data_IF_389398614551
#
_entry.id   IF_389398614551
#
_cell.length_a   1.000
_cell.length_b   1.000
_cell.length_c   1.000
_cell.angle_alpha   90.00
_cell.angle_beta   90.00
_cell.angle_gamma   90.00
#
_symmetry.space_group_name_H-M   'P 1'
#
loop_
_entity.id
_entity.type
_entity.pdbx_description
1 polymer ?
#
# COMPACT_ATOMS: atom_id res chain seq x y z
N UNK A 1 -17.62 -21.92 30.15
CA UNK A 1 -18.07 -20.71 28.91
C UNK A 1 -17.23 -21.45 27.92
N UNK A 2 -17.91 -22.07 26.27
CA UNK A 2 -16.70 -21.79 24.96
C UNK A 2 -16.62 -20.24 24.45
N UNK A 3 -15.50 -19.51 25.14
CA UNK A 3 -15.02 -17.92 24.15
C UNK A 3 -15.43 -18.86 22.55
N UNK A 4 -16.00 -18.71 21.95
CA UNK A 4 -16.03 -18.61 20.71
C UNK A 4 -15.17 -17.77 19.92
N UNK A 5 -14.13 -17.89 19.23
CA UNK A 5 -13.30 -16.67 18.97
C UNK A 5 -14.36 -16.56 17.47
N UNK A 6 -14.31 -14.98 17.58
CA UNK A 6 -15.06 -14.79 16.36
C UNK A 6 -14.25 -14.04 14.96
N UNK A 7 -14.43 -13.65 13.99
CA UNK A 7 -13.47 -13.34 13.55
C UNK A 7 -13.23 -12.05 13.48
N UNK A 8 -13.39 -11.22 14.28
CA UNK A 8 -13.61 -9.29 14.89
C UNK A 8 -12.33 -9.85 16.04
N UNK A 9 -12.34 -11.05 16.36
CA UNK A 9 -11.52 -11.02 17.69
C UNK A 9 -9.90 -11.89 16.77
N UNK A 10 -9.90 -12.34 15.97
CA UNK A 10 -9.12 -12.62 14.84
C UNK A 10 -8.08 -11.49 14.32
N UNK A 11 -9.08 -10.52 13.91
CA UNK A 11 -8.70 -9.33 13.26
C UNK A 11 -7.61 -8.21 13.98
N UNK A 12 -8.52 -8.03 15.26
CA UNK A 12 -7.74 -7.63 16.43
C UNK A 12 -6.54 -8.79 16.78
N UNK A 13 -6.67 -9.74 16.46
CA UNK A 13 -5.39 -10.43 17.70
C UNK A 13 -4.06 -10.26 16.21
N UNK A 14 -4.71 -9.82 15.00
CA UNK A 14 -3.60 -9.94 13.79
C UNK A 14 -3.39 -8.38 13.54
N UNK A 15 -3.97 -7.69 14.18
CA UNK A 15 -3.42 -6.33 13.85
C UNK A 15 -2.85 -6.04 15.60
N UNK A 16 -2.63 -6.60 16.29
CA UNK A 16 -1.79 -6.49 17.97
C UNK A 16 -0.87 -7.63 17.63
N UNK A 17 -0.09 -8.11 16.66
CA UNK A 17 0.98 -9.09 15.84
C UNK A 17 1.60 -8.08 15.33
N UNK A 18 0.79 -7.27 14.47
CA UNK A 18 1.56 -6.22 13.33
C UNK A 18 2.16 -5.22 13.80
N UNK A 19 1.42 -4.57 15.17
CA UNK A 19 1.50 -3.60 15.93
C UNK A 19 2.66 -3.61 17.10
N UNK A 20 2.65 -5.11 17.16
CA UNK A 20 3.68 -5.24 18.68
C UNK A 20 4.75 -6.16 18.44
N UNK A 21 4.85 -7.09 17.26
CA UNK A 21 6.19 -7.64 17.30
C UNK A 21 6.54 -7.30 15.85
N UNK A 22 5.71 -6.29 14.95
CA UNK A 22 6.70 -5.91 13.48
C UNK A 22 6.51 -4.04 13.65
N UNK A 23 6.18 -3.57 14.12
CA UNK A 23 5.97 -2.24 14.40
C UNK A 23 5.49 -1.42 13.38
N UNK A 24 4.05 -1.94 13.34
CA UNK A 24 3.33 -1.33 12.12
C UNK A 24 2.28 -0.72 13.09
N UNK A 25 2.20 0.60 12.47
CA UNK A 25 0.90 1.41 12.71
C UNK A 25 -0.72 1.07 12.45
N UNK A 26 -1.04 1.09 13.20
CA UNK A 26 -2.43 0.33 12.89
C UNK A 26 -3.39 2.02 12.54
N UNK A 27 -4.20 1.93 11.65
CA UNK A 27 -5.10 2.97 11.22
C UNK A 27 -6.26 2.19 10.45
N UNK A 28 -7.69 3.10 10.72
CA UNK A 28 -9.05 2.34 10.35
C UNK A 28 -9.06 3.21 9.28
N UNK A 29 -10.04 2.22 8.52
CA UNK A 29 -9.78 2.68 6.44
C UNK A 29 -10.65 4.05 6.85
N UNK A 30 -12.11 3.65 7.55
CA UNK A 30 -13.28 5.21 7.05
C UNK A 30 -12.43 6.11 7.98
N UNK A 31 -11.42 6.26 8.77
CA UNK A 31 -10.55 7.50 9.44
C UNK A 31 -9.87 8.06 8.33
N UNK A 32 -9.19 7.10 7.55
CA UNK A 32 -8.24 7.90 6.46
C UNK A 32 -9.21 8.23 5.31
N UNK A 33 -10.52 7.57 5.04
CA UNK A 33 -11.06 7.94 3.94
C UNK A 33 -12.28 9.32 4.03
N UNK A 34 -12.78 9.34 5.30
CA UNK A 34 -14.24 10.11 5.80
C UNK A 34 -13.05 11.12 6.68
N UNK A 35 -13.88 12.48 7.06
CA UNK A 35 -13.97 13.23 7.91
C UNK A 35 -12.52 14.02 7.91
N UNK A 36 -12.34 14.54 9.23
CA UNK A 36 -11.54 15.25 9.25
C UNK A 36 -9.80 15.09 9.19
N UNK A 37 -9.36 13.90 9.35
CA UNK A 37 -8.49 13.08 9.25
C UNK A 37 -8.13 12.61 7.51
N UNK A 38 -9.19 12.55 6.74
CA UNK A 38 -9.48 12.20 5.81
C UNK A 38 -7.35 12.29 4.85
N UNK A 39 -6.92 11.45 4.27
CA UNK A 39 -6.11 11.07 3.86
C UNK A 39 -5.92 10.72 1.98
N UNK A 40 -7.31 10.19 1.89
CA UNK A 40 -7.83 9.58 0.89
C UNK A 40 -9.10 9.81 0.32
N UNK A 41 -9.26 9.62 -0.91
CA UNK A 41 -10.71 9.21 -1.56
C UNK A 41 -10.95 7.63 -1.79
N UNK A 42 -12.08 7.26 -1.84
CA UNK A 42 -12.19 5.98 -2.11
C UNK A 42 -12.00 5.21 -3.05
N UNK A 43 -12.00 5.87 -4.38
CA UNK A 43 -11.11 5.60 -5.65
C UNK A 43 -9.58 5.42 -5.92
N UNK A 44 -9.03 5.94 -4.50
CA UNK A 44 -7.49 6.31 -4.43
C UNK A 44 -7.14 5.17 -4.05
N UNK A 45 -6.36 4.16 -4.28
CA UNK A 45 -5.68 2.87 -3.57
C UNK A 45 -3.95 3.22 -3.07
N UNK A 46 -3.22 3.75 -3.61
CA UNK A 46 -1.75 4.39 -2.88
C UNK A 46 -2.51 5.62 -2.11
N UNK A 47 -1.57 5.86 -0.56
CA UNK A 47 -1.73 6.89 0.12
C UNK A 47 -1.29 7.81 -0.40
N UNK A 48 -1.24 8.78 -1.20
CA UNK A 48 -0.21 9.53 -1.83
C UNK A 48 0.30 10.20 -1.27
N UNK A 49 0.18 11.20 -0.38
CA UNK A 49 1.22 11.82 0.90
C UNK A 49 1.94 11.19 1.50
N UNK A 50 1.38 9.84 2.18
CA UNK A 50 3.15 9.54 2.33
C UNK A 50 4.03 8.86 1.79
N UNK A 51 3.40 8.37 0.90
CA UNK A 51 4.64 8.44 -0.68
C UNK A 51 5.20 9.23 -1.02
N UNK A 52 4.88 10.64 -1.16
CA UNK A 52 5.63 11.48 -0.92
C UNK A 52 6.62 12.11 -0.21
N UNK A 53 5.89 11.90 1.29
CA UNK A 53 6.64 12.12 2.66
C UNK A 53 7.92 11.71 2.31
N UNK A 54 7.96 9.71 1.98
CA UNK A 54 8.73 8.93 2.35
C UNK A 54 10.02 8.90 1.04
N UNK A 55 9.24 9.43 -0.44
CA UNK A 55 10.43 9.39 -1.24
C UNK A 55 11.73 10.84 -1.15
N UNK A 56 10.17 11.92 -0.60
CA UNK A 56 11.28 12.82 -0.05
C UNK A 56 12.54 13.04 1.24
N UNK A 57 12.19 11.70 2.28
CA UNK A 57 13.06 11.44 2.63
C UNK A 57 14.28 10.18 2.55
N UNK A 58 13.78 9.31 1.62
CA UNK A 58 14.79 8.35 1.04
C UNK A 58 15.93 9.01 0.35
N UNK A 59 15.18 9.99 -0.61
CA UNK A 59 16.09 10.65 -2.35
C UNK A 59 16.23 11.98 -1.62
N UNK A 60 16.39 12.66 -0.40
CA UNK A 60 17.24 13.78 0.30
C UNK A 60 18.00 14.65 -1.29
N UNK A 61 18.82 14.15 -1.71
CA UNK A 61 19.88 14.53 -2.23
C UNK A 61 19.48 14.66 -4.13
N UNK A 62 18.20 13.88 -4.61
CA UNK A 62 17.50 14.00 -5.76
C UNK A 62 16.60 15.45 -5.72
N UNK A 63 16.38 16.39 -6.52
CA UNK A 63 15.83 17.68 -7.26
C UNK A 63 14.36 16.95 -6.55
N UNK A 64 13.22 17.92 -5.81
CA UNK A 64 12.09 18.06 -5.72
C UNK A 64 11.12 17.68 -6.82
N UNK A 65 11.59 18.33 -8.50
CA UNK A 65 11.07 18.10 -8.93
C UNK A 65 11.08 17.14 -10.07
N UNK A 66 12.50 16.36 -9.91
CA UNK A 66 12.69 15.37 -10.80
C UNK A 66 12.45 14.01 -9.63
N UNK A 67 11.44 13.78 -8.25
CA UNK A 67 11.50 13.23 -7.10
C UNK A 67 9.23 13.28 -7.20
N UNK A 68 8.83 14.20 -7.97
CA UNK A 68 7.24 14.30 -8.04
C UNK A 68 7.35 13.92 -9.60
N UNK A 69 8.26 13.78 -10.42
CA UNK A 69 8.43 13.04 -11.60
C UNK A 69 8.71 11.72 -11.54
N UNK A 70 8.85 10.64 -10.38
CA UNK A 70 9.08 9.50 -10.01
C UNK A 70 7.90 9.37 -9.66
N UNK A 71 6.92 10.23 -8.78
CA UNK A 71 5.79 9.37 -8.00
C UNK A 71 4.67 9.93 -9.04
N UNK A 72 4.52 10.56 -9.99
CA UNK A 72 3.60 10.82 -11.00
C UNK A 72 4.01 9.27 -12.10
N UNK A 73 5.36 9.00 -12.20
CA UNK A 73 5.22 7.63 -13.15
C UNK A 73 4.71 6.34 -12.21
N UNK A 74 5.06 6.32 -11.00
CA UNK A 74 4.68 5.17 -10.12
C UNK A 74 2.80 5.19 -9.92
N UNK A 75 2.29 6.55 -10.09
CA UNK A 75 0.57 6.86 -9.86
C UNK A 75 -0.11 6.31 -11.65
N UNK A 76 0.87 6.81 -12.89
CA UNK A 76 0.45 6.49 -14.08
C UNK A 76 0.22 5.45 -14.69
N UNK A 77 0.76 4.08 -14.06
CA UNK A 77 0.64 3.28 -14.66
C UNK A 77 -0.25 2.22 -14.77
N UNK A 78 -0.71 2.22 -15.82
CA UNK A 78 -2.50 0.85 -16.10
C UNK A 78 -2.31 0.53 -17.30
N UNK A 79 -1.31 -0.57 -17.68
CA UNK A 79 -1.42 -1.19 -18.85
C UNK A 79 -3.07 -2.15 -18.89
N UNK A 80 -2.75 -2.54 -20.55
CA UNK A 80 -4.00 -3.28 -20.56
C UNK A 80 -3.86 -4.72 -19.38
N UNK A 81 -3.06 -5.22 -19.20
CA UNK A 81 -3.04 -6.26 -18.85
C UNK A 81 -2.26 -5.99 -17.22
N UNK A 82 -3.29 -7.02 -16.54
CA UNK A 82 -2.52 -7.18 -14.99
C UNK A 82 -1.22 -7.73 -15.21
N UNK A 83 -1.09 -8.63 -15.15
CA UNK A 83 0.75 -9.18 -15.11
C UNK A 83 1.41 -8.31 -15.65
N UNK A 84 0.96 -7.48 -16.51
CA UNK A 84 2.19 -6.61 -17.23
C UNK A 84 2.39 -5.27 -16.03
N UNK A 85 1.44 -5.19 -15.54
CA UNK A 85 1.32 -3.79 -14.58
C UNK A 85 1.91 -4.41 -13.61
N UNK A 86 1.92 -5.29 -13.08
CA UNK A 86 2.32 -6.10 -11.70
C UNK A 86 4.15 -6.30 -12.24
N UNK A 87 4.18 -6.81 -12.87
CA UNK A 87 6.07 -7.03 -13.53
C UNK A 87 6.62 -5.76 -13.72
N UNK A 88 6.08 -4.64 -14.46
CA UNK A 88 6.54 -2.87 -14.40
C UNK A 88 5.95 -2.43 -13.37
N UNK A 89 5.20 -2.84 -12.05
CA UNK A 89 5.48 -2.27 -10.76
C UNK A 89 6.29 -2.53 -9.57
N UNK A 90 6.85 -4.13 -10.08
CA UNK A 90 7.70 -4.59 -9.26
C UNK A 90 9.13 -4.53 -9.42
N UNK A 91 9.21 -4.08 -10.80
CA UNK A 91 10.80 -3.71 -11.82
C UNK A 91 10.72 -2.22 -10.65
N UNK A 92 9.93 -1.57 -10.94
CA UNK A 92 9.69 0.03 -10.38
C UNK A 92 9.81 0.17 -8.44
N UNK A 93 9.64 -0.98 -7.85
CA UNK A 93 9.65 -0.96 -6.54
C UNK A 93 10.99 -1.94 -6.02
N UNK A 94 11.59 -2.68 -6.86
CA UNK A 94 12.98 -3.28 -6.79
C UNK A 94 13.89 -2.75 -7.52
N UNK A 95 13.88 -1.91 -8.65
CA UNK A 95 15.43 -1.86 -9.37
C UNK A 95 15.56 -0.16 -9.13
N UNK A 96 14.49 0.92 -8.90
CA UNK A 96 13.80 1.84 -8.47
C UNK A 96 13.37 2.66 -9.94
N UNK A 97 13.35 4.04 -9.81
CA UNK A 97 12.75 5.20 -11.00
C UNK A 97 13.69 5.95 -11.28
N UNK A 98 14.31 5.54 -12.98
CA UNK A 98 15.26 5.68 -13.32
C UNK A 98 14.67 7.96 -13.55
N UNK A 99 15.26 8.80 -13.03
CA UNK A 99 14.90 9.98 -13.75
C UNK A 99 16.09 10.75 -13.91
N UNK A 100 15.73 11.36 -14.93
CA UNK A 100 16.66 12.70 -15.65
C UNK A 100 16.04 13.95 -15.11
N UNK A 101 17.51 14.94 -14.51
CA UNK A 101 17.17 16.04 -14.14
C UNK A 101 17.87 16.59 -14.86
N UNK A 102 18.25 18.22 -14.72
CA UNK A 102 19.15 19.13 -14.90
C UNK A 102 20.19 19.26 -13.78
N UNK A 103 21.56 19.07 -13.97
CA UNK A 103 22.33 19.98 -12.71
C UNK A 103 22.88 21.04 -12.90
N UNK A 104 22.60 21.96 -13.66
CA UNK A 104 23.12 23.13 -14.21
C UNK A 104 24.06 23.57 -15.62
N UNK A 105 24.50 24.35 -15.84
CA UNK A 105 24.99 24.68 -17.02
C UNK A 105 24.72 23.48 -18.54
N UNK A 106 23.57 23.37 -18.25
CA UNK A 106 23.01 22.53 -19.95
C UNK A 106 23.16 21.05 -19.59
N UNK A 107 23.86 20.70 -18.39
CA UNK A 107 24.56 19.05 -18.11
C UNK A 107 23.21 18.81 -17.60
N UNK A 108 22.98 17.51 -17.66
CA UNK A 108 22.04 16.62 -16.95
C UNK A 108 22.32 15.28 -16.66
N UNK A 109 21.83 14.91 -15.42
CA UNK A 109 22.56 13.33 -14.71
C UNK A 109 20.92 12.85 -14.41
N UNK A 110 21.47 11.50 -14.50
CA UNK A 110 20.24 9.93 -14.64
C UNK A 110 20.22 9.66 -13.24
N UNK A 111 19.53 9.43 -11.86
CA UNK A 111 19.55 9.16 -10.66
C UNK A 111 18.34 8.09 -10.45
N UNK A 112 18.50 7.32 -9.80
CA UNK A 112 17.44 6.43 -9.53
C UNK A 112 17.02 7.17 -8.42
N UNK A 113 15.29 7.05 -8.18
CA UNK A 113 14.54 7.38 -7.33
C UNK A 113 14.35 6.76 -6.53
N UNK A 114 14.08 6.21 -5.43
CA UNK A 114 13.60 4.71 -4.62
C UNK A 114 12.02 4.65 -3.93
N UNK A 115 11.27 3.77 -3.92
CA UNK A 115 10.44 4.39 -3.22
C UNK A 115 10.40 3.38 -1.74
N UNK A 116 11.21 2.50 -1.47
CA UNK A 116 11.21 1.64 -0.68
C UNK A 116 12.49 1.70 -0.13
N UNK A 117 13.39 2.39 1.31
CA UNK A 117 14.72 1.79 1.50
C UNK A 117 15.03 0.20 1.84
N UNK A 118 16.35 0.02 1.19
CA UNK A 118 16.29 -1.15 1.55
C UNK A 118 17.89 -1.13 2.03
N UNK A 119 18.33 0.24 2.56
CA UNK A 119 19.63 0.36 2.84
C UNK A 119 19.54 0.54 4.38
N UNK A 120 18.39 1.15 4.63
CA UNK A 120 17.86 1.90 6.01
C UNK A 120 16.14 1.63 6.04
N UNK A 121 16.44 0.23 6.73
CA UNK A 121 15.04 0.45 7.37
C UNK A 121 13.91 1.21 7.92
N UNK A 122 14.95 2.28 9.09
CA UNK A 122 14.37 3.04 9.83
C UNK A 122 13.33 4.13 9.37
N UNK A 123 14.10 4.53 7.68
CA UNK A 123 13.36 5.51 6.95
C UNK A 123 12.02 5.29 6.19
N UNK A 124 11.10 3.64 6.25
CA UNK A 124 10.37 3.48 5.90
C UNK A 124 9.38 3.21 7.34
N UNK A 125 8.30 3.77 6.53
CA UNK A 125 6.52 3.78 7.38
C UNK A 125 6.06 2.36 6.55
N UNK A 126 5.48 1.79 8.08
CA UNK A 126 4.92 0.12 7.75
C UNK A 126 3.72 0.67 8.53
N UNK A 127 2.51 0.12 7.49
CA UNK A 127 1.22 0.63 8.32
C UNK A 127 0.33 -0.34 7.53
N UNK A 128 -0.90 -0.55 8.45
CA UNK A 128 -1.96 -1.88 8.69
C UNK A 128 -3.10 -1.23 8.66
N UNK A 129 -3.94 -0.92 7.65
CA UNK A 129 -5.18 -0.23 7.89
C UNK A 129 -6.38 -1.38 7.51
N UNK A 130 -7.07 -1.71 8.61
CA UNK A 130 -8.27 -2.37 8.68
C UNK A 130 -9.50 -1.85 7.74
N UNK A 131 -9.98 -2.53 7.15
CA UNK A 131 -11.37 -2.47 7.07
C UNK A 131 -11.44 -1.45 5.64
N UNK A 132 -10.37 -1.35 4.84
CA UNK A 132 -9.89 -0.43 3.86
C UNK A 132 -10.82 -0.60 2.33
N UNK A 133 -11.97 0.04 2.43
CA UNK A 133 -13.21 0.10 1.25
C UNK A 133 -12.40 0.84 0.31
N UNK A 134 -12.55 0.45 -0.95
CA UNK A 134 -12.29 1.22 -2.16
C UNK A 134 -13.35 0.88 -3.40
N UNK A 135 -14.00 1.95 -3.44
CA UNK A 135 -14.71 2.34 -4.63
C UNK A 135 -14.48 2.30 -6.30
N UNK A 136 -14.81 1.07 -7.34
CA UNK A 136 -14.48 1.66 -8.56
C UNK A 136 -16.03 1.19 -9.62
N UNK A 137 -16.06 1.69 -10.21
CA UNK A 137 -17.65 2.02 -10.92
C UNK A 137 -18.47 1.15 -10.04
N UNK A 138 -18.60 1.88 -8.86
CA UNK A 138 -20.03 1.26 -8.30
C UNK A 138 -19.83 0.60 -7.72
N UNK A 139 -18.90 -0.86 -7.54
CA UNK A 139 -18.34 -2.01 -6.79
C UNK A 139 -17.48 -1.62 -5.45
N UNK A 140 -18.07 -1.91 -4.60
CA UNK A 140 -17.44 -1.54 -3.55
C UNK A 140 -16.28 -3.00 -2.85
N UNK A 141 -15.34 -3.02 -2.13
CA UNK A 141 -14.60 -3.75 -2.12
C UNK A 141 -13.92 -3.26 -0.88
N UNK A 142 -13.88 -4.15 0.06
CA UNK A 142 -13.28 -4.05 1.32
C UNK A 142 -12.80 -5.29 2.12
N UNK A 143 -11.44 -4.89 1.79
CA UNK A 143 -10.24 -5.93 2.29
C UNK A 143 -10.36 -6.07 4.11
N UNK A 144 -10.22 -6.65 4.60
CA UNK A 144 -10.19 -6.51 6.07
C UNK A 144 -8.63 -6.25 6.75
N UNK A 145 -7.50 -6.41 6.38
CA UNK A 145 -6.38 -5.65 6.44
C UNK A 145 -5.53 -5.78 4.97
N UNK A 146 -5.43 -4.15 5.18
CA UNK A 146 -4.35 -4.11 3.94
C UNK A 146 -2.66 -3.74 4.72
N UNK A 147 -1.57 -4.13 3.93
CA UNK A 147 -0.84 -3.40 4.81
C UNK A 147 0.51 -2.72 3.64
N UNK A 148 0.51 -1.55 3.91
CA UNK A 148 1.32 -0.19 3.37
C UNK A 148 2.60 -0.48 4.12
N UNK A 149 3.39 -0.26 2.98
CA UNK A 149 4.69 0.46 2.52
C UNK A 149 4.95 1.99 2.40
N UNK A 150 5.29 2.75 2.83
CA UNK A 150 5.56 4.25 2.40
C UNK A 150 4.57 4.73 1.88
N UNK A 151 3.10 4.26 1.89
CA UNK A 151 1.75 4.81 1.73
C UNK A 151 1.64 4.03 0.07
N UNK A 152 2.16 2.39 -0.27
CA UNK A 152 1.93 1.81 -1.23
C UNK A 152 1.46 0.11 -0.50
N UNK A 153 -0.06 0.27 -1.19
CA UNK A 153 -0.40 -1.15 -0.71
C UNK A 153 0.28 -2.29 -1.02
N UNK A 154 0.77 -3.33 -0.39
CA UNK A 154 1.65 -4.66 -1.14
C UNK A 154 1.17 -6.04 -0.40
N UNK A 155 0.30 -5.79 0.45
CA UNK A 155 -0.42 -6.96 1.39
C UNK A 155 -1.88 -6.78 1.30
N UNK A 156 -2.52 -7.61 1.37
CA UNK A 156 -3.95 -8.04 1.32
C UNK A 156 -3.69 -9.07 1.70
N UNK A 157 -4.99 -8.79 3.06
CA UNK A 157 -4.90 -9.81 4.40
C UNK A 157 -6.49 -10.01 4.27
N UNK A 158 -7.51 -11.23 4.16
CA UNK A 158 -8.32 -11.72 4.43
C UNK A 158 -8.37 -12.66 5.66
N UNK A 159 -9.70 -12.10 6.27
CA UNK A 159 -9.50 -13.77 7.53
C UNK A 159 -11.10 -13.94 7.47
N UNK A 160 -11.43 -15.24 8.25
CA UNK A 160 -12.53 -16.14 8.01
C UNK A 160 -12.47 -16.67 9.78
N UNK A 161 -13.51 -16.79 9.86
CA UNK A 161 -14.01 -16.86 11.60
C UNK A 161 -13.66 -18.71 12.07
N UNK A 162 -12.60 -18.89 12.12
CA UNK A 162 -12.07 -20.64 12.25
C UNK A 162 -13.31 -21.93 13.19
N UNK A 163 -14.44 -20.93 13.52
CA UNK A 163 -15.77 -21.65 14.53
C UNK A 163 -16.38 -22.32 13.15
N UNK A 164 -16.81 -22.00 12.06
CA UNK A 164 -17.59 -22.00 10.87
C UNK A 164 -16.48 -22.91 10.56
N UNK A 165 -17.17 -24.32 10.46
CA UNK A 165 -16.95 -25.74 10.22
C UNK A 165 -17.06 -25.33 8.07
N UNK A 166 -17.58 -24.46 7.58
CA UNK A 166 -17.61 -23.87 6.28
C UNK A 166 -17.10 -23.20 6.22
N UNK A 167 -16.21 -22.46 6.52
CA UNK A 167 -15.17 -21.77 6.74
C UNK A 167 -14.03 -22.04 5.97
N UNK A 168 -14.29 -21.77 4.22
CA UNK A 168 -13.93 -22.37 3.58
C UNK A 168 -12.78 -21.39 2.76
N UNK A 169 -11.27 -21.99 3.10
CA UNK A 169 -10.22 -21.38 2.39
C UNK A 169 -10.23 -21.06 0.98
N UNK A 170 -11.31 -21.29 0.28
CA UNK A 170 -11.92 -21.52 -1.19
C UNK A 170 -12.80 -20.32 -1.21
N UNK A 171 -13.73 -19.84 0.25
CA UNK A 171 -14.67 -18.50 -0.05
C UNK A 171 -13.40 -17.13 0.28
N UNK A 172 -12.45 -17.37 0.69
CA UNK A 172 -11.26 -16.32 1.01
C UNK A 172 -10.26 -15.87 -0.11
N UNK A 173 -10.34 -17.38 -0.91
CA UNK A 173 -9.83 -16.75 -2.13
C UNK A 173 -10.11 -16.42 -3.16
N UNK A 174 -11.66 -16.69 -2.90
CA UNK A 174 -12.67 -16.29 -3.84
C UNK A 174 -12.67 -14.42 -3.82
N UNK A 175 -12.90 -14.31 -2.51
CA UNK A 175 -13.01 -12.83 -2.40
C UNK A 175 -11.87 -12.09 -2.84
N UNK A 176 -10.39 -12.68 -2.85
CA UNK A 176 -9.51 -12.26 -3.40
C UNK A 176 -9.18 -12.32 -4.97
N UNK A 177 -9.98 -13.18 -5.53
CA UNK A 177 -10.59 -12.80 -6.87
C UNK A 177 -11.21 -12.12 -7.49
N UNK A 178 -12.14 -11.00 -6.48
CA UNK A 178 -13.25 -10.65 -7.06
C UNK A 178 -12.35 -8.91 -6.91
N UNK A 179 -11.13 -8.96 -6.22
CA UNK A 179 -10.33 -7.45 -6.37
C UNK A 179 -9.56 -7.39 -7.60
N UNK A 180 -9.22 -8.96 -8.19
CA UNK A 180 -8.53 -8.74 -9.44
C UNK A 180 -9.37 -8.10 -10.90
N UNK A 181 -10.62 -8.17 -10.69
CA UNK A 181 -11.39 -7.78 -11.51
C UNK A 181 -12.15 -6.43 -11.62
#
# INVERSE_FOLDING_TARGET
MSNALYESDIEQLALEILKDEHDYKILYGPDISEGKYKEREYTEVILQGRLKKAVDTINDSIPDDAREEAIKKVLRTFSVSMMENNESFHRILTEGIDIKFNVGEGKSRTEKVWLIDFTNYDNNEFLAVNQFTIVENHNHKRPDIVLFINGIPLIVIELKNPIDENADVKAAFNQLQTYKQ
#
